data_IF_522966615258
#
_entry.id   IF_522966615258
#
_cell.length_a   1.000
_cell.length_b   1.000
_cell.length_c   1.000
_cell.angle_alpha   90.00
_cell.angle_beta   90.00
_cell.angle_gamma   90.00
#
_symmetry.space_group_name_H-M   'P 1'
#
loop_
_entity.id
_entity.type
_entity.pdbx_description
1 polymer ?
#
# COMPACT_ATOMS: atom_id res chain seq x y z
N UNK A 1 -30.12 9.57 -15.63
CA UNK A 1 -29.84 8.84 -14.41
C UNK A 1 -27.90 8.59 -14.46
N UNK A 2 -27.28 9.36 -13.87
CA UNK A 2 -25.92 9.19 -13.96
C UNK A 2 -25.25 9.00 -12.45
N UNK A 3 -25.40 7.74 -11.52
CA UNK A 3 -24.36 7.42 -10.57
C UNK A 3 -22.89 7.80 -10.62
N UNK A 4 -22.75 9.32 -9.99
CA UNK A 4 -21.12 9.18 -10.01
C UNK A 4 -20.30 8.19 -8.93
N UNK A 5 -19.75 7.26 -9.45
CA UNK A 5 -18.63 6.51 -9.05
C UNK A 5 -17.85 7.19 -7.96
N UNK A 6 -18.61 7.06 -6.87
CA UNK A 6 -17.24 7.10 -5.94
C UNK A 6 -15.93 6.74 -5.84
N UNK A 7 -14.87 7.04 -6.01
CA UNK A 7 -13.87 7.06 -6.28
C UNK A 7 -13.45 6.78 -4.67
N UNK A 8 -13.26 5.36 -4.30
CA UNK A 8 -13.95 4.57 -2.95
C UNK A 8 -12.46 4.65 -2.37
N UNK A 9 -12.12 5.10 -1.87
CA UNK A 9 -11.08 5.28 -0.79
C UNK A 9 -10.21 4.31 0.07
N UNK A 10 -9.25 3.40 0.09
CA UNK A 10 -9.14 2.36 0.68
C UNK A 10 -9.69 2.38 2.41
N UNK A 11 -9.96 1.56 2.57
CA UNK A 11 -10.28 1.00 4.41
C UNK A 11 -8.85 1.40 4.55
N UNK A 12 -8.50 2.39 5.68
CA UNK A 12 -7.51 2.73 6.16
C UNK A 12 -7.08 2.00 7.18
N UNK A 13 -7.44 0.77 7.71
CA UNK A 13 -6.93 -0.33 7.89
C UNK A 13 -5.99 -1.40 7.70
N UNK A 14 -6.67 -1.83 6.78
CA UNK A 14 -6.07 -2.15 5.47
C UNK A 14 -5.06 -1.85 4.58
N UNK A 15 -5.24 -0.32 4.49
CA UNK A 15 -3.54 0.09 4.18
C UNK A 15 -2.88 0.34 4.78
N UNK A 16 -3.04 0.64 5.85
CA UNK A 16 -1.66 0.17 7.28
C UNK A 16 -1.40 -1.29 7.35
N UNK A 17 -2.13 -2.29 7.25
CA UNK A 17 -1.75 -3.45 7.32
C UNK A 17 -0.86 -3.78 5.84
N UNK A 18 -1.11 -3.38 4.35
CA UNK A 18 -0.68 -3.35 3.67
C UNK A 18 0.71 -2.78 3.55
N UNK A 19 1.07 -1.84 4.20
CA UNK A 19 2.19 -1.17 4.66
C UNK A 19 3.10 -1.92 5.81
N UNK A 20 2.68 -2.83 6.65
CA UNK A 20 2.79 -3.59 7.31
C UNK A 20 3.74 -4.90 6.90
N UNK A 21 3.20 -5.38 6.26
CA UNK A 21 3.65 -6.57 5.17
C UNK A 21 4.48 -6.18 4.39
N UNK A 22 4.43 -4.80 3.45
CA UNK A 22 5.57 -4.57 2.80
C UNK A 22 7.12 -4.01 3.50
N UNK A 23 6.42 -3.51 4.64
CA UNK A 23 8.23 -3.37 5.46
C UNK A 23 8.72 -4.41 5.53
N UNK A 24 8.02 -5.56 6.60
CA UNK A 24 8.42 -7.29 6.85
C UNK A 24 8.74 -7.79 5.68
N UNK A 25 8.00 -8.16 4.27
CA UNK A 25 8.86 -8.17 3.52
C UNK A 25 10.31 -7.94 3.06
N UNK A 26 10.59 -6.72 2.82
CA UNK A 26 11.37 -5.92 2.13
C UNK A 26 12.69 -6.63 3.49
N UNK A 27 12.43 -6.33 5.04
CA UNK A 27 13.44 -6.39 5.85
C UNK A 27 13.78 -7.92 5.47
N UNK A 28 12.85 -9.08 5.64
CA UNK A 28 13.23 -10.47 5.10
C UNK A 28 13.64 -10.59 3.52
N UNK A 29 13.75 -9.47 3.37
CA UNK A 29 14.51 -10.09 1.68
C UNK A 29 13.75 -10.39 1.07
N UNK A 30 12.41 -10.64 1.14
CA UNK A 30 11.27 -10.92 0.39
C UNK A 30 10.72 -10.31 -0.49
N UNK A 31 10.38 -10.71 -2.34
CA UNK A 31 9.50 -10.06 -2.44
C UNK A 31 8.35 -9.30 -2.18
N UNK A 32 8.42 -7.79 -2.72
CA UNK A 32 7.03 -7.36 -2.16
C UNK A 32 5.84 -7.25 -2.67
N UNK A 33 5.72 -8.62 -3.79
CA UNK A 33 4.48 -9.23 -4.70
C UNK A 33 4.15 -9.81 -3.48
N UNK A 34 4.93 -10.43 -2.90
CA UNK A 34 3.80 -11.55 -1.94
C UNK A 34 3.39 -10.62 -1.09
N UNK A 35 3.60 -9.30 -0.27
CA UNK A 35 2.90 -8.79 0.05
C UNK A 35 1.66 -8.47 -0.06
N UNK A 36 1.63 -8.01 -1.39
CA UNK A 36 0.22 -7.82 -1.73
C UNK A 36 -0.71 -8.53 -2.47
N UNK A 37 -0.16 -10.32 -2.29
CA UNK A 37 -0.83 -11.52 -2.36
C UNK A 37 -1.31 -11.55 -1.08
N UNK A 38 -1.01 -11.67 -0.02
CA UNK A 38 -1.22 -11.98 1.00
C UNK A 38 -2.97 -11.14 1.63
N UNK A 39 -2.59 -9.60 1.22
CA UNK A 39 -4.18 -9.00 0.96
C UNK A 39 -4.97 -9.96 0.31
N UNK A 40 -4.82 -10.30 -0.99
CA UNK A 40 -5.52 -10.74 -1.67
C UNK A 40 -6.16 -12.04 -0.57
N UNK A 41 -5.35 -12.78 -0.38
CA UNK A 41 -5.93 -13.76 0.04
C UNK A 41 -6.74 -13.55 1.38
N UNK A 42 -7.18 -12.68 2.03
CA UNK A 42 -7.43 -12.14 3.24
C UNK A 42 -9.21 -11.39 2.88
N UNK A 43 -9.20 -10.92 1.24
CA UNK A 43 -10.63 -10.62 0.75
C UNK A 43 -11.16 -9.23 0.77
N UNK A 44 -9.70 -8.43 0.77
CA UNK A 44 -9.67 -7.15 1.56
C UNK A 44 -10.37 -5.94 -0.04
N UNK A 45 -11.12 -5.18 0.65
CA UNK A 45 -11.58 -4.60 -0.72
C UNK A 45 -10.26 -3.53 -0.81
N UNK A 46 -9.15 -3.70 -1.35
CA UNK A 46 -8.20 -3.92 -1.86
C UNK A 46 -7.20 -4.78 -2.90
N UNK A 47 -8.32 -5.99 -2.60
CA UNK A 47 -7.75 -7.26 -3.78
C UNK A 47 -7.54 -6.97 -4.87
N UNK A 48 -8.63 -5.87 -5.41
CA UNK A 48 -8.83 -6.15 -7.15
C UNK A 48 -7.52 -4.88 -6.90
N UNK A 49 -7.24 -3.94 -6.50
CA UNK A 49 -5.68 -3.25 -6.52
C UNK A 49 -4.56 -3.69 -6.43
N UNK A 50 -4.52 -4.38 -5.52
CA UNK A 50 -3.45 -5.28 -5.05
C UNK A 50 -3.05 -6.27 -6.30
N UNK A 51 -4.20 -6.97 -6.68
CA UNK A 51 -4.10 -7.59 -8.35
C UNK A 51 -3.57 -7.19 -9.31
N UNK A 52 -3.76 -5.66 -9.99
CA UNK A 52 -3.10 -4.27 -11.01
C UNK A 52 -1.85 -4.26 -10.24
N UNK A 53 -1.81 -4.31 -9.57
CA UNK A 53 -0.33 -3.49 -9.25
C UNK A 53 0.50 -4.59 -9.36
N UNK A 54 0.51 -5.70 -8.65
CA UNK A 54 1.45 -7.52 -9.30
C UNK A 54 1.22 -6.84 -10.65
N UNK A 55 0.54 -7.19 -11.08
CA UNK A 55 0.27 -6.84 -13.00
C UNK A 55 1.91 -6.07 -13.16
N UNK A 56 1.10 -4.76 -12.72
CA UNK A 56 2.44 -3.69 -13.05
C UNK A 56 3.94 -4.02 -12.64
N UNK A 57 4.08 -5.02 -11.67
CA UNK A 57 5.21 -4.99 -10.62
C UNK A 57 5.91 -6.12 -11.95
N UNK A 58 5.11 -7.15 -12.50
CA UNK A 58 5.75 -8.11 -13.36
C UNK A 58 5.85 -7.82 -14.70
N UNK A 59 5.49 -6.39 -14.92
CA UNK A 59 5.81 -5.70 -16.26
C UNK A 59 7.12 -5.23 -15.91
N UNK A 60 8.01 -5.28 -15.06
CA UNK A 60 8.87 -3.97 -14.38
C UNK A 60 9.18 -2.84 -14.28
N UNK A 61 7.62 -2.70 -13.91
CA UNK A 61 7.21 -0.99 -13.11
C UNK A 61 7.68 -1.31 -11.83
N UNK A 62 8.29 0.25 -11.34
CA UNK A 62 8.27 0.31 -9.44
C UNK A 62 6.89 -0.20 -8.65
N UNK A 63 7.41 0.12 -7.86
CA UNK A 63 6.73 -0.34 -6.54
C UNK A 63 6.10 0.97 -6.05
N UNK A 64 6.52 2.15 -6.31
CA UNK A 64 6.20 3.19 -6.07
C UNK A 64 4.94 3.55 -6.96
N UNK A 65 5.41 3.38 -8.40
CA UNK A 65 4.31 3.50 -9.98
C UNK A 65 3.67 2.71 -9.89
N UNK A 66 3.95 1.62 -9.79
CA UNK A 66 2.30 0.50 -9.62
C UNK A 66 1.21 1.04 -8.80
N UNK A 67 1.83 1.02 -7.41
CA UNK A 67 0.85 1.11 -6.44
C UNK A 67 -0.05 2.29 -6.33
N UNK A 68 0.59 3.39 -7.19
CA UNK A 68 0.54 4.88 -7.22
C UNK A 68 -1.00 4.50 -8.55
N UNK A 69 -0.58 4.04 -9.81
CA UNK A 69 -1.47 3.75 -10.66
C UNK A 69 -2.52 3.05 -10.41
N UNK A 70 -2.67 2.65 -9.51
CA UNK A 70 -4.02 1.52 -9.25
C UNK A 70 -4.77 2.31 -8.01
N UNK A 71 -3.99 3.02 -7.35
CA UNK A 71 -4.95 4.06 -6.30
C UNK A 71 -4.64 3.39 -4.69
N UNK A 72 -3.94 3.02 -5.01
CA UNK A 72 -3.33 2.49 -3.37
C UNK A 72 -2.50 3.96 -2.34
N UNK A 73 -1.80 3.97 -3.43
CA UNK A 73 -0.32 4.72 -2.88
C UNK A 73 -0.82 6.33 -3.65
N UNK A 74 -1.03 7.49 -2.62
CA UNK A 74 -1.07 8.71 -2.72
C UNK A 74 0.45 9.25 -3.47
N UNK A 75 -0.13 10.76 -4.00
CA UNK A 75 1.51 11.56 -4.48
C UNK A 75 2.71 11.10 -3.39
N UNK A 76 2.10 11.48 -1.98
CA UNK A 76 3.05 11.61 -1.21
C UNK A 76 3.95 10.19 -0.97
N UNK A 77 3.33 8.99 -0.95
CA UNK A 77 3.59 8.24 -0.84
C UNK A 77 4.22 7.84 -1.69
N UNK A 78 3.73 7.72 -3.46
CA UNK A 78 4.99 7.39 -4.51
C UNK A 78 6.27 8.07 -4.57
N UNK A 79 6.15 9.46 -4.00
CA UNK A 79 7.70 10.17 -4.12
C UNK A 79 8.47 10.04 -2.79
N UNK A 80 8.19 9.45 -1.45
CA UNK A 80 8.71 8.48 -0.44
C UNK A 80 9.15 7.19 -1.08
N UNK A 81 8.29 6.35 -1.22
CA UNK A 81 9.05 4.96 -1.68
C UNK A 81 9.79 4.94 -3.22
N UNK A 82 9.64 5.97 -4.19
CA UNK A 82 10.46 6.16 -4.69
C UNK A 82 12.11 6.27 -4.31
N UNK A 83 11.81 7.46 -3.36
CA UNK A 83 13.10 7.75 -2.92
C UNK A 83 13.32 6.33 -1.83
N UNK A 84 12.90 5.71 -1.66
CA UNK A 84 13.38 4.65 -0.74
C UNK A 84 14.06 3.27 -1.79
N UNK A 85 13.17 3.24 -3.06
CA UNK A 85 13.67 2.02 -4.12
C UNK A 85 15.23 2.83 -4.11
N UNK A 86 15.19 3.77 -4.43
CA UNK A 86 16.77 4.51 -4.97
C UNK A 86 17.77 4.07 -4.28
N UNK A 87 17.30 4.00 -3.01
CA UNK A 87 18.07 4.18 -2.11
C UNK A 87 18.06 2.80 -1.04
N UNK A 88 17.23 2.16 -0.97
CA UNK A 88 17.00 0.52 -0.53
C UNK A 88 16.86 0.80 1.01
N UNK A 89 16.11 1.86 0.94
CA UNK A 89 15.07 1.75 2.62
C UNK A 89 13.87 1.91 2.45
N UNK A 90 12.96 1.42 1.95
CA UNK A 90 11.81 1.24 1.17
C UNK A 90 11.22 0.45 2.46
N UNK A 91 11.72 -0.17 3.55
CA UNK A 91 11.55 -0.79 4.50
C UNK A 91 10.85 -0.03 5.89
N UNK A 92 12.01 1.14 6.16
CA UNK A 92 11.39 2.45 6.82
C UNK A 92 10.28 3.52 6.24
N UNK A 93 10.03 3.82 5.32
CA UNK A 93 8.93 4.32 4.68
C UNK A 93 7.79 3.44 4.55
N UNK A 94 7.92 2.52 4.56
CA UNK A 94 6.64 1.65 4.58
C UNK A 94 5.97 1.82 6.26
N UNK A 95 7.06 1.58 7.24
CA UNK A 95 6.76 1.66 8.49
C UNK A 95 6.44 2.82 9.31
N UNK A 96 6.78 4.35 8.41
CA UNK A 96 6.35 5.39 8.99
C UNK A 96 5.33 5.10 8.21
N UNK A 97 4.62 5.17 7.42
CA UNK A 97 3.17 5.26 6.27
C UNK A 97 2.40 4.32 7.42
N UNK A 98 2.72 3.29 8.06
CA UNK A 98 1.58 2.37 8.59
C UNK A 98 1.79 2.75 9.91
N UNK A 99 2.49 3.45 10.46
CA UNK A 99 2.66 4.21 12.09
C UNK A 99 1.44 5.46 11.36
N UNK A 100 2.11 6.37 10.69
CA UNK A 100 1.46 7.47 10.36
C UNK A 100 -0.01 7.15 10.54
N UNK A 101 -0.76 6.15 9.50
CA UNK A 101 -1.74 5.60 9.57
C UNK A 101 -2.56 5.26 10.90
N UNK A 102 -2.07 4.68 11.48
CA UNK A 102 -2.49 4.50 13.00
C UNK A 102 -2.78 5.54 14.23
N UNK A 103 -1.74 6.10 13.93
CA UNK A 103 -1.64 7.76 14.68
C UNK A 103 -2.93 8.32 14.79
N UNK A 104 -3.58 8.32 13.64
CA UNK A 104 -4.69 8.90 13.32
C UNK A 104 -5.86 8.35 14.18
N UNK A 105 -5.87 6.87 14.53
CA UNK A 105 -6.80 6.22 14.80
C UNK A 105 -6.92 6.62 16.88
N UNK A 106 -6.09 7.12 17.15
CA UNK A 106 -6.32 7.03 18.94
C UNK A 106 -7.55 7.62 19.64
N UNK A 107 -8.34 8.40 18.58
CA UNK A 107 -9.15 9.37 19.02
C UNK A 107 -10.80 9.32 18.57
N UNK A 108 -10.91 7.81 18.26
CA UNK A 108 -12.31 7.36 18.06
C UNK A 108 -12.48 5.91 18.24
N UNK A 109 -12.14 5.92 19.45
CA UNK A 109 -12.70 4.06 20.13
C UNK A 109 -12.67 5.03 21.50
N UNK A 110 -12.77 6.07 22.04
CA UNK A 110 -12.99 6.56 23.68
C UNK A 110 -14.26 7.52 23.32
N UNK A 111 -15.27 7.23 22.88
CA UNK A 111 -16.39 8.53 23.14
C UNK A 111 -17.84 7.20 23.02
#
# INVERSE_FOLDING_TARGET
MSKVKHKQTPDITQLADLYLHLARMEEAGISNVLAFKILIETGSKLSAKCYQAITYLKSGRSIAESGYQVGIFNQLDRALITVGEISGVNSLIFTSSSRGIMEIKPGILER
#
